data_IF_883268814391
#
_entry.id   IF_883268814391
#
_cell.length_a   1.000
_cell.length_b   1.000
_cell.length_c   1.000
_cell.angle_alpha   90.00
_cell.angle_beta   90.00
_cell.angle_gamma   90.00
#
_symmetry.space_group_name_H-M   'P 1'
#
loop_
_entity.id
_entity.type
_entity.pdbx_description
1 polymer ?
#
# COMPACT_ATOMS: atom_id res chain seq x y z
N UNK A 1 7.47 -23.81 48.94
CA UNK A 1 7.29 -24.31 47.56
C UNK A 1 6.07 -23.68 46.89
N UNK A 2 5.38 -22.28 46.76
CA UNK A 2 4.69 -21.68 45.58
C UNK A 2 5.16 -21.03 44.71
N UNK A 3 6.01 -20.35 44.82
CA UNK A 3 6.05 -19.09 43.78
C UNK A 3 7.00 -19.79 42.38
N UNK A 4 7.16 -20.82 42.02
CA UNK A 4 8.03 -20.93 40.91
C UNK A 4 6.78 -21.54 39.67
N UNK A 5 5.44 -21.56 40.05
CA UNK A 5 4.29 -22.08 38.85
C UNK A 5 3.96 -20.50 38.33
N UNK A 6 3.86 -19.36 39.01
CA UNK A 6 3.19 -18.45 38.83
C UNK A 6 4.36 -17.29 37.44
N UNK A 7 5.08 -17.77 37.10
CA UNK A 7 6.17 -17.47 36.07
C UNK A 7 6.08 -17.48 34.64
N UNK A 8 5.51 -19.00 34.99
CA UNK A 8 5.63 -19.35 33.47
C UNK A 8 4.43 -19.37 33.13
N UNK A 9 3.58 -19.07 33.45
CA UNK A 9 1.93 -18.58 32.48
C UNK A 9 1.89 -17.18 32.16
N UNK A 10 2.98 -15.79 32.57
CA UNK A 10 3.17 -14.74 32.07
C UNK A 10 4.05 -15.19 31.20
N UNK A 11 5.17 -15.61 30.37
CA UNK A 11 6.05 -15.95 29.85
C UNK A 11 5.11 -16.60 28.21
N UNK A 12 4.45 -17.09 28.16
CA UNK A 12 3.82 -18.08 27.46
C UNK A 12 2.54 -16.69 26.74
N UNK A 13 2.12 -16.19 27.65
CA UNK A 13 0.40 -15.65 26.96
C UNK A 13 1.76 -14.00 26.30
N UNK A 14 2.90 -13.63 26.56
CA UNK A 14 3.54 -12.61 25.75
C UNK A 14 3.94 -12.89 24.89
N UNK A 15 4.53 -13.91 24.47
CA UNK A 15 5.06 -14.74 23.23
C UNK A 15 4.01 -14.71 22.13
N UNK A 16 2.69 -15.40 22.72
CA UNK A 16 1.71 -15.76 21.96
C UNK A 16 0.65 -14.15 21.47
N UNK A 17 0.92 -12.95 22.03
CA UNK A 17 0.33 -11.95 21.72
C UNK A 17 1.35 -11.35 20.91
N UNK A 18 2.75 -11.34 20.43
CA UNK A 18 3.72 -10.47 19.91
C UNK A 18 3.81 -11.05 18.74
N UNK A 19 3.65 -13.17 18.30
CA UNK A 19 3.35 -13.76 17.47
C UNK A 19 1.96 -13.75 16.63
N UNK A 20 1.00 -13.32 17.27
CA UNK A 20 -0.12 -12.66 16.81
C UNK A 20 -0.29 -11.07 15.85
N UNK A 21 0.49 -10.43 16.85
CA UNK A 21 0.98 -8.79 16.40
C UNK A 21 1.56 -9.49 14.87
N UNK A 22 2.94 -9.58 14.77
CA UNK A 22 3.62 -10.21 13.78
C UNK A 22 3.02 -10.77 12.43
N UNK A 23 1.79 -12.34 12.74
CA UNK A 23 0.80 -12.28 11.31
C UNK A 23 0.00 -11.81 11.30
N UNK A 24 -0.58 -10.63 11.96
CA UNK A 24 -1.73 -9.57 11.28
C UNK A 24 -0.81 -8.29 10.56
N UNK A 25 0.83 -7.95 10.99
CA UNK A 25 1.36 -7.09 10.55
C UNK A 25 2.12 -7.75 8.91
N UNK A 26 2.35 -9.17 9.29
CA UNK A 26 2.34 -9.42 7.69
C UNK A 26 1.05 -9.64 6.84
N UNK A 27 0.26 -10.32 7.24
CA UNK A 27 -0.81 -9.94 6.22
C UNK A 27 -1.41 -8.26 5.67
N UNK A 28 -1.44 -7.17 6.54
CA UNK A 28 -1.57 -6.14 6.08
C UNK A 28 -0.30 -5.37 5.33
N UNK A 29 0.79 -6.02 5.33
CA UNK A 29 2.15 -5.51 4.53
C UNK A 29 2.03 -6.07 3.24
N UNK A 30 1.36 -6.92 2.89
CA UNK A 30 1.20 -7.76 1.61
C UNK A 30 -0.23 -7.35 1.35
N UNK A 31 -1.19 -6.58 1.94
CA UNK A 31 -2.37 -6.28 1.57
C UNK A 31 -2.40 -4.58 1.13
N UNK A 32 -0.90 -3.69 1.84
CA UNK A 32 -0.29 -2.51 1.27
C UNK A 32 0.32 -2.62 -0.27
N UNK A 33 0.46 -4.09 -0.36
CA UNK A 33 1.51 -4.03 -1.51
C UNK A 33 2.76 -3.03 -1.36
N UNK A 34 3.63 -3.37 0.29
CA UNK A 34 5.06 -2.91 0.46
C UNK A 34 5.94 -4.61 -0.55
N UNK A 35 5.37 -5.28 -0.70
CA UNK A 35 5.97 -6.24 -1.20
C UNK A 35 6.63 -6.41 -2.44
N UNK A 36 5.38 -5.16 -3.37
CA UNK A 36 5.56 -5.48 -5.18
C UNK A 36 6.78 -4.60 -4.83
N UNK A 37 6.61 -2.78 -4.12
CA UNK A 37 7.41 -1.82 -4.49
C UNK A 37 8.68 -1.82 -3.89
N UNK A 38 8.85 -2.58 -2.69
CA UNK A 38 10.09 -2.25 -1.88
C UNK A 38 11.12 -4.09 -2.48
N UNK A 39 10.70 -4.81 -3.27
CA UNK A 39 11.30 -5.93 -4.03
C UNK A 39 11.80 -5.86 -5.30
N UNK A 40 12.97 -5.57 -5.88
CA UNK A 40 13.47 -5.70 -7.22
C UNK A 40 12.83 -7.07 -7.85
N UNK A 41 12.89 -6.87 -8.74
CA UNK A 41 12.28 -7.94 -10.19
C UNK A 41 13.29 -8.56 -10.75
N UNK A 42 14.90 -8.72 -9.78
CA UNK A 42 15.74 -9.47 -10.30
C UNK A 42 15.57 -10.89 -9.35
N UNK A 43 16.21 -11.93 -9.78
CA UNK A 43 15.97 -13.37 -9.52
C UNK A 43 16.67 -13.14 -8.24
N UNK A 44 16.19 -13.69 -7.18
CA UNK A 44 17.30 -13.93 -5.79
C UNK A 44 17.38 -12.56 -5.06
N UNK A 45 16.58 -11.83 -5.73
CA UNK A 45 16.34 -10.31 -4.84
C UNK A 45 16.15 -11.13 -3.55
N UNK A 46 16.44 -9.81 -2.35
CA UNK A 46 15.59 -9.85 -1.02
C UNK A 46 14.28 -9.72 -1.28
N UNK A 47 13.22 -10.13 -0.62
CA UNK A 47 12.15 -9.20 -0.33
C UNK A 47 12.56 -8.03 0.42
N UNK A 48 11.46 -6.91 0.34
CA UNK A 48 11.74 -5.51 1.19
C UNK A 48 12.88 -5.06 1.54
N UNK A 49 13.81 -5.37 0.36
CA UNK A 49 15.40 -4.75 0.76
C UNK A 49 15.62 -3.56 -0.09
N UNK A 50 14.36 -3.28 -1.10
CA UNK A 50 14.11 -2.15 -1.79
C UNK A 50 14.98 -1.65 -2.95
N UNK A 51 15.39 -0.90 -3.97
CA UNK A 51 16.25 -0.80 -5.11
C UNK A 51 14.73 -0.85 -6.27
N UNK A 52 13.76 -1.20 -6.36
CA UNK A 52 13.16 -1.32 -6.87
C UNK A 52 12.84 0.15 -8.51
N UNK A 53 13.25 0.15 -9.29
CA UNK A 53 12.57 1.06 -10.27
C UNK A 53 11.41 1.36 -10.51
N UNK A 54 10.59 2.41 -9.64
CA UNK A 54 9.42 3.07 -10.43
C UNK A 54 9.67 4.03 -11.47
N UNK A 55 9.03 3.61 -12.48
CA UNK A 55 9.24 4.84 -13.38
C UNK A 55 8.24 5.82 -13.88
N UNK A 56 8.05 7.29 -13.97
CA UNK A 56 6.99 7.74 -13.60
C UNK A 56 7.34 8.74 -14.94
N UNK A 57 6.39 9.49 -15.60
CA UNK A 57 6.44 10.91 -16.20
C UNK A 57 7.57 11.80 -15.22
N UNK A 58 7.85 11.95 -14.16
CA UNK A 58 9.26 12.56 -13.20
C UNK A 58 10.14 12.20 -13.35
N UNK A 59 10.77 11.02 -13.63
CA UNK A 59 11.74 10.57 -13.53
C UNK A 59 11.26 9.55 -12.93
N UNK A 60 12.45 8.48 -12.71
CA UNK A 60 12.85 7.40 -11.95
C UNK A 60 12.82 7.06 -10.41
N UNK A 61 11.94 7.13 -9.42
CA UNK A 61 12.65 6.76 -8.40
C UNK A 61 12.91 5.16 -8.14
N UNK A 62 13.70 5.32 -6.58
CA UNK A 62 14.05 3.68 -6.22
C UNK A 62 13.49 3.49 -5.01
N UNK A 63 12.66 2.19 -4.73
CA UNK A 63 12.30 2.12 -3.48
C UNK A 63 13.19 2.27 -2.26
N UNK A 64 12.94 2.70 -1.51
CA UNK A 64 14.18 2.37 0.02
C UNK A 64 13.98 1.24 0.14
N UNK A 65 15.09 0.16 1.26
CA UNK A 65 15.34 -0.86 1.91
C UNK A 65 14.48 -0.60 3.47
N UNK A 66 13.46 -1.46 3.56
CA UNK A 66 12.59 -1.21 4.61
C UNK A 66 12.28 -2.39 5.24
N UNK A 67 13.89 -3.29 5.29
CA UNK A 67 14.17 -4.35 6.47
C UNK A 67 14.60 -3.58 7.77
N UNK A 68 14.75 -4.50 8.89
CA UNK A 68 15.16 -3.43 10.42
C UNK A 68 16.79 -3.91 10.06
N UNK A 69 17.52 -3.31 8.71
CA UNK A 69 19.09 -3.22 9.01
C UNK A 69 18.83 -1.66 9.44
N UNK A 70 19.64 -1.54 10.24
CA UNK A 70 20.14 -0.11 11.00
C UNK A 70 20.72 0.82 10.25
N UNK A 71 21.77 0.50 9.27
CA UNK A 71 22.87 1.61 8.62
C UNK A 71 21.50 1.60 6.79
N UNK A 72 21.13 0.68 6.59
CA UNK A 72 20.90 0.92 5.21
C UNK A 72 18.56 0.95 5.32
N UNK A 73 18.31 0.19 6.19
CA UNK A 73 17.00 0.14 6.50
C UNK A 73 16.35 1.03 7.60
N UNK A 74 15.15 0.07 7.78
CA UNK A 74 14.36 1.29 8.91
C UNK A 74 14.78 0.35 10.34
N UNK A 75 15.54 -0.22 10.51
CA UNK A 75 15.74 -1.01 11.84
C UNK A 75 16.54 0.66 13.32
N UNK A 76 16.28 1.80 12.49
CA UNK A 76 16.78 2.84 13.98
C UNK A 76 15.52 3.57 14.04
N UNK A 77 14.17 2.97 13.34
CA UNK A 77 12.98 4.13 13.65
C UNK A 77 12.26 3.48 14.58
N UNK A 78 12.10 4.60 15.12
CA UNK A 78 10.53 4.58 16.39
C UNK A 78 9.15 4.03 15.82
N UNK A 79 8.21 3.61 16.79
CA UNK A 79 6.84 3.82 16.63
C UNK A 79 6.39 4.92 15.73
N UNK A 80 6.62 6.08 16.13
CA UNK A 80 6.84 7.17 15.90
C UNK A 80 6.81 7.95 14.74
N UNK A 81 8.40 7.47 14.49
CA UNK A 81 8.98 7.85 13.15
C UNK A 81 8.01 7.02 11.72
N UNK A 82 8.00 5.36 12.09
CA UNK A 82 7.25 4.58 11.22
C UNK A 82 5.41 5.23 10.92
N UNK A 83 5.06 5.73 11.90
CA UNK A 83 3.62 6.14 11.72
C UNK A 83 3.84 7.61 11.28
N UNK A 84 4.71 7.84 11.29
CA UNK A 84 4.95 9.80 10.90
C UNK A 84 5.05 9.40 9.65
N UNK A 85 5.82 8.38 9.19
CA UNK A 85 6.21 8.20 7.80
C UNK A 85 4.97 8.00 6.40
N UNK A 86 4.23 7.01 7.08
CA UNK A 86 2.76 6.56 6.46
C UNK A 86 1.62 7.79 6.61
N UNK A 87 1.69 8.51 7.70
CA UNK A 87 0.64 9.41 7.76
C UNK A 87 1.06 10.72 7.57
N UNK A 88 2.47 11.59 7.21
CA UNK A 88 2.55 12.66 6.85
C UNK A 88 3.57 12.34 5.69
N UNK A 89 3.85 11.23 4.90
CA UNK A 89 5.05 11.44 4.22
C UNK A 89 6.42 12.05 4.67
N UNK A 90 6.93 12.15 5.86
CA UNK A 90 8.01 12.33 6.69
C UNK A 90 9.02 11.31 6.61
N UNK A 91 10.30 11.75 6.91
CA UNK A 91 11.57 10.55 7.21
C UNK A 91 11.76 11.01 8.82
N UNK A 92 12.72 10.59 9.37
CA UNK A 92 12.91 11.14 10.88
C UNK A 92 13.58 11.78 10.98
N UNK A 93 14.03 12.96 10.13
CA UNK A 93 14.99 13.84 9.92
C UNK A 93 13.81 15.31 9.12
N UNK A 94 12.27 14.51 9.17
CA UNK A 94 11.47 15.57 9.21
C UNK A 94 11.57 16.44 7.69
N UNK A 95 12.21 15.69 6.56
CA UNK A 95 12.04 15.78 5.31
C UNK A 95 10.96 14.85 4.18
N UNK A 96 10.82 15.55 3.77
CA UNK A 96 9.73 15.41 2.86
C UNK A 96 9.57 14.11 1.80
N UNK A 97 8.51 13.17 1.75
CA UNK A 97 8.84 11.80 1.25
C UNK A 97 8.34 12.66 -0.49
N UNK A 98 8.67 12.02 -1.69
CA UNK A 98 7.98 12.36 -2.75
C UNK A 98 7.02 11.71 -2.89
N UNK A 99 5.63 11.91 -2.98
CA UNK A 99 4.21 11.14 -3.74
C UNK A 99 4.45 10.11 -4.59
N UNK A 100 5.56 9.86 -4.77
CA UNK A 100 5.88 8.15 -5.27
C UNK A 100 5.23 7.49 -4.09
N UNK A 101 5.83 7.63 -3.01
CA UNK A 101 5.09 6.81 -1.85
C UNK A 101 3.45 7.26 -1.23
N UNK A 102 3.43 6.46 -1.40
CA UNK A 102 1.38 6.55 -1.14
C UNK A 102 1.03 6.92 0.34
N UNK A 103 1.74 8.25 0.87
CA UNK A 103 1.34 8.48 2.24
C UNK A 103 0.48 9.09 1.82
N UNK A 104 -0.51 9.79 0.45
CA UNK A 104 -1.59 10.15 0.03
C UNK A 104 -3.00 9.28 0.32
N UNK A 105 -2.50 8.28 0.25
CA UNK A 105 -3.49 6.78 1.07
C UNK A 105 -3.65 6.24 2.27
N UNK A 106 -2.21 6.47 2.77
CA UNK A 106 -1.53 5.38 4.23
C UNK A 106 -2.08 6.58 5.12
N UNK A 107 -2.03 7.89 4.58
CA UNK A 107 -2.69 8.78 6.04
C UNK A 107 -3.95 8.30 6.68
N UNK A 108 -4.80 7.78 5.78
CA UNK A 108 -5.96 6.76 6.73
C UNK A 108 -5.75 5.75 7.14
N UNK A 109 -4.20 4.52 7.18
CA UNK A 109 -4.57 3.63 7.96
C UNK A 109 -4.24 3.63 9.40
N UNK A 110 -4.78 2.71 10.09
CA UNK A 110 -4.81 2.94 11.22
C UNK A 110 -3.68 2.71 12.00
N UNK A 111 -3.35 3.76 13.32
CA UNK A 111 -1.99 3.46 14.35
C UNK A 111 -1.63 2.15 14.20
N UNK A 112 -3.03 1.00 15.21
CA UNK A 112 -2.67 -0.32 15.29
C UNK A 112 -2.35 -0.97 14.19
N UNK A 113 -2.76 -0.55 12.78
CA UNK A 113 -2.21 -1.23 11.72
C UNK A 113 -1.06 -1.34 11.10
N UNK A 114 -0.65 0.32 11.83
CA UNK A 114 0.68 0.54 11.09
C UNK A 114 1.66 -0.04 12.27
N UNK A 115 1.33 -0.36 13.73
CA UNK A 115 2.04 -1.16 14.83
C UNK A 115 2.31 -2.24 13.76
N UNK A 116 1.06 -3.12 13.82
CA UNK A 116 1.36 -4.16 13.26
C UNK A 116 2.36 -4.62 11.99
N UNK A 117 2.21 -3.61 11.22
CA UNK A 117 3.12 -4.24 10.02
C UNK A 117 4.32 -3.41 10.33
N UNK A 118 4.51 -2.63 11.09
CA UNK A 118 6.21 -2.24 11.79
C UNK A 118 6.69 -3.79 12.18
N UNK A 119 5.90 -3.95 13.65
CA UNK A 119 5.96 -5.46 14.23
C UNK A 119 6.70 -6.72 13.13
N UNK A 120 5.82 -6.77 11.99
CA UNK A 120 6.18 -7.54 11.25
C UNK A 120 7.56 -7.04 10.41
N UNK A 121 7.92 -6.00 9.80
CA UNK A 121 8.92 -5.88 9.46
C UNK A 121 10.23 -5.85 10.07
N UNK A 122 10.12 -5.92 11.41
CA UNK A 122 10.82 -5.69 12.32
C UNK A 122 11.31 -7.54 12.95
N UNK A 123 10.66 -8.49 12.44
CA UNK A 123 10.86 -9.45 12.63
C UNK A 123 11.25 -10.31 11.39
N UNK A 124 11.34 -9.52 10.68
CA UNK A 124 12.56 -9.95 9.27
C UNK A 124 14.15 -10.13 9.83
N UNK A 125 14.82 -10.47 8.63
CA UNK A 125 16.33 -10.36 8.73
C UNK A 125 16.83 -9.28 8.54
N UNK A 126 18.11 -8.74 8.51
CA UNK A 126 18.24 -7.09 8.41
C UNK A 126 19.37 -7.60 6.87
N UNK A 127 18.63 -6.64 5.69
CA UNK A 127 19.36 -6.85 4.80
C UNK A 127 20.19 -5.84 4.68
N UNK A 128 21.42 -5.82 4.60
CA UNK A 128 22.46 -4.48 4.32
C UNK A 128 22.25 -3.90 3.04
N UNK A 129 21.50 -2.95 2.40
CA UNK A 129 21.66 -3.20 0.74
C UNK A 129 20.96 -1.57 0.59
N UNK A 130 22.40 -0.76 -0.04
CA UNK A 130 21.57 0.57 0.14
C UNK A 130 20.83 1.00 -1.29
N UNK A 131 19.73 1.30 -0.90
CA UNK A 131 19.10 1.64 -2.45
C UNK A 131 19.81 2.83 -3.29
N UNK A 132 19.30 2.54 -4.61
CA UNK A 132 20.38 3.99 -5.65
C UNK A 132 19.11 5.03 -5.39
N UNK A 133 19.95 6.20 -5.84
CA UNK A 133 19.93 7.72 -5.68
C UNK A 133 18.39 8.04 -6.67
N UNK A 134 17.49 8.40 -6.48
CA UNK A 134 16.01 8.63 -7.59
C UNK A 134 16.98 10.02 -8.77
N UNK A 135 16.37 8.87 -9.92
CA UNK A 135 17.28 9.63 -11.22
C UNK A 135 15.77 10.89 -11.88
N UNK A 136 16.02 11.76 -11.14
CA UNK A 136 15.29 12.81 -11.14
C UNK A 136 15.81 14.05 -11.87
N UNK A 137 15.06 15.25 -12.85
CA UNK A 137 15.33 15.97 -13.15
C UNK A 137 15.93 16.98 -11.96
N UNK A 138 16.66 17.99 -11.69
CA UNK A 138 17.19 18.51 -10.91
C UNK A 138 16.10 19.51 -10.35
N UNK A 139 15.06 20.24 -10.99
CA UNK A 139 13.73 20.82 -10.40
C UNK A 139 13.38 20.16 -9.55
N UNK A 140 13.12 18.52 -9.39
CA UNK A 140 12.12 17.90 -9.19
C UNK A 140 12.88 17.00 -7.95
N UNK A 141 14.49 17.15 -8.37
CA UNK A 141 14.91 16.50 -6.58
C UNK A 141 14.89 17.04 -4.97
N UNK A 142 14.23 18.38 -5.39
CA UNK A 142 14.05 18.89 -3.91
C UNK A 142 12.79 18.18 -3.16
N UNK A 143 13.18 17.76 -1.89
CA UNK A 143 12.56 17.59 -0.90
C UNK A 143 11.63 18.66 -0.46
N UNK A 144 12.11 20.05 -0.44
CA UNK A 144 11.41 20.88 -0.13
C UNK A 144 10.41 21.60 -1.03
N UNK A 145 10.41 21.19 -2.23
CA UNK A 145 9.37 21.16 -3.44
C UNK A 145 8.39 20.07 -3.28
N UNK A 146 8.53 18.63 -2.35
CA UNK A 146 7.33 18.11 -2.49
C UNK A 146 7.01 18.69 -1.48
N UNK A 147 7.34 19.05 -0.24
CA UNK A 147 6.79 19.76 0.93
C UNK A 147 5.70 20.61 0.72
N UNK A 148 6.31 21.45 -0.59
CA UNK A 148 5.52 22.72 -1.60
C UNK A 148 3.75 21.91 -2.28
N UNK A 149 4.03 20.69 -2.54
CA UNK A 149 3.52 20.25 -3.25
C UNK A 149 2.17 19.44 -2.02
N UNK A 150 2.73 18.93 -1.02
CA UNK A 150 2.00 18.34 0.12
C UNK A 150 0.88 19.82 0.62
N UNK A 151 1.31 21.21 0.69
CA UNK A 151 0.32 22.04 0.90
C UNK A 151 -0.40 21.86 0.42
N UNK A 152 -0.27 21.91 -0.96
CA UNK A 152 -1.19 22.16 -2.12
C UNK A 152 -2.37 21.09 -2.08
N UNK A 153 -2.11 19.41 -2.22
CA UNK A 153 -2.60 18.75 -2.50
C UNK A 153 -2.73 17.26 -1.75
N UNK A 154 -2.08 17.38 -0.65
CA UNK A 154 -2.18 16.89 0.69
C UNK A 154 -3.12 17.00 2.09
N UNK A 155 -4.09 16.01 2.35
CA UNK A 155 -5.11 16.45 2.90
C UNK A 155 -4.79 15.31 4.26
N UNK A 156 -4.13 15.48 5.29
CA UNK A 156 -4.00 14.52 6.09
C UNK A 156 -5.31 13.69 6.74
N UNK A 157 -5.51 13.24 7.21
CA UNK A 157 -6.98 12.32 7.33
C UNK A 157 -6.90 10.93 7.80
N UNK A 158 -7.61 10.54 8.92
CA UNK A 158 -7.51 9.11 9.01
C UNK A 158 -8.90 8.36 8.48
N UNK A 159 -8.91 7.24 8.66
CA UNK A 159 -10.06 6.48 8.15
C UNK A 159 -11.51 6.38 9.24
N UNK A 160 -12.50 7.28 8.82
CA UNK A 160 -13.69 6.86 9.53
C UNK A 160 -15.00 5.96 9.25
N UNK A 161 -15.17 5.49 10.32
CA UNK A 161 -16.20 4.60 9.42
C UNK A 161 -17.42 5.58 9.18
N UNK A 162 -17.63 4.98 8.20
CA UNK A 162 -19.35 5.08 7.63
C UNK A 162 -20.41 4.20 8.54
N UNK A 163 -21.08 5.18 9.83
CA UNK A 163 -22.40 4.41 10.26
C UNK A 163 -23.23 4.19 9.80
N UNK A 164 -24.07 4.90 8.45
CA UNK A 164 -24.99 4.17 7.38
C UNK A 164 -24.82 3.40 6.37
N UNK A 165 -23.15 2.86 6.62
CA UNK A 165 -23.00 1.56 5.77
C UNK A 165 -22.47 0.30 6.36
N UNK A 166 -22.50 -0.59 6.19
CA UNK A 166 -22.54 -2.21 6.31
C UNK A 166 -20.74 -2.13 7.17
N UNK A 167 -20.27 -3.11 8.05
CA UNK A 167 -19.09 -3.23 7.99
C UNK A 167 -18.26 -3.92 7.08
N UNK A 168 -18.91 -4.62 6.33
CA UNK A 168 -18.28 -5.02 4.83
C UNK A 168 -18.05 -4.19 3.77
N UNK A 169 -18.79 -3.07 3.78
CA UNK A 169 -18.46 -1.49 2.89
C UNK A 169 -17.07 -0.44 3.33
N UNK A 170 -16.86 -0.37 4.74
CA UNK A 170 -16.55 0.13 5.74
C UNK A 170 -15.06 -0.42 5.46
N UNK A 171 -15.21 -2.08 5.17
CA UNK A 171 -13.85 -2.74 5.25
C UNK A 171 -13.68 -2.81 3.79
N UNK A 172 -14.23 -2.54 3.34
CA UNK A 172 -14.01 -2.63 1.50
C UNK A 172 -13.14 -0.87 1.45
N UNK A 173 -13.90 0.12 2.10
CA UNK A 173 -13.66 1.28 1.61
C UNK A 173 -12.10 1.59 2.41
N UNK A 174 -12.14 1.19 3.52
CA UNK A 174 -10.99 0.97 4.20
C UNK A 174 -9.54 0.38 3.44
N UNK A 175 -9.84 -0.96 2.54
CA UNK A 175 -8.99 -1.40 1.62
C UNK A 175 -8.46 -0.39 0.51
N UNK A 176 -10.02 0.04 -0.33
CA UNK A 176 -9.60 0.50 -1.71
C UNK A 176 -8.71 1.50 -1.73
N UNK A 177 -8.94 2.78 -0.44
CA UNK A 177 -8.82 3.97 -0.26
C UNK A 177 -7.34 4.13 0.34
N UNK A 178 -6.68 3.43 1.47
CA UNK A 178 -5.74 3.69 2.10
C UNK A 178 -5.37 2.32 2.11
N UNK A 179 -5.26 1.42 2.79
CA UNK A 179 -4.39 -0.07 3.18
C UNK A 179 -4.19 -0.20 1.13
N UNK A 180 -5.03 -1.10 0.63
CA UNK A 180 -4.32 -1.19 -0.42
C UNK A 180 -4.42 -0.42 -1.80
N UNK A 181 -5.09 1.07 -1.82
CA UNK A 181 -4.50 2.42 -2.25
C UNK A 181 -4.68 2.43 -3.92
N UNK A 182 -5.88 1.52 -4.09
CA UNK A 182 -5.89 1.67 -5.62
C UNK A 182 -6.47 2.68 -6.43
N UNK A 183 -6.45 3.38 -5.75
CA UNK A 183 -6.68 5.22 -6.52
C UNK A 183 -5.48 5.57 -6.86
N UNK A 184 -4.40 5.25 -6.14
CA UNK A 184 -2.63 5.55 -7.03
C UNK A 184 -2.58 5.12 -8.48
N UNK A 185 -3.13 4.13 -9.10
CA UNK A 185 -2.95 3.82 -9.93
C UNK A 185 -4.37 3.91 -11.15
N UNK A 186 -5.48 3.57 -10.52
CA UNK A 186 -6.59 3.67 -11.30
C UNK A 186 -7.24 5.19 -11.03
N UNK A 187 -6.73 5.84 -10.55
CA UNK A 187 -7.39 7.43 -10.87
C UNK A 187 -6.40 8.29 -11.76
N UNK A 188 -6.88 9.01 -12.45
CA UNK A 188 -6.03 9.90 -13.39
C UNK A 188 -5.14 11.12 -12.69
N UNK A 189 -4.22 11.60 -13.02
CA UNK A 189 -3.13 12.32 -12.33
C UNK A 189 -3.44 13.54 -13.12
N UNK A 190 -3.09 14.77 -12.57
CA UNK A 190 -3.02 15.97 -13.06
C UNK A 190 -1.92 16.19 -13.05
N UNK A 191 -1.26 17.16 -13.94
CA UNK A 191 0.22 17.68 -14.32
C UNK A 191 1.19 17.53 -13.32
N UNK A 192 0.93 17.84 -11.87
CA UNK A 192 1.86 17.55 -10.91
C UNK A 192 1.55 16.40 -10.62
N UNK A 193 1.21 15.24 -10.69
CA UNK A 193 1.20 13.74 -10.27
C UNK A 193 0.05 13.53 -9.61
N UNK A 194 -0.84 14.91 -8.68
CA UNK A 194 -2.04 14.68 -8.22
C UNK A 194 -3.33 14.07 -8.43
N UNK A 195 -3.85 13.24 -7.70
CA UNK A 195 -4.76 12.63 -7.74
C UNK A 195 -6.40 13.45 -8.27
N UNK A 196 -6.93 13.57 -9.53
CA UNK A 196 -8.14 14.01 -9.55
C UNK A 196 -9.01 13.41 -9.10
N UNK A 197 -9.60 14.10 -7.74
CA UNK A 197 -10.92 13.03 -6.86
C UNK A 197 -11.83 13.52 -7.56
N UNK A 198 -12.41 14.29 -8.32
CA UNK A 198 -13.90 14.11 -9.39
C UNK A 198 -13.51 13.09 -10.41
N UNK A 199 -12.59 12.39 -10.48
CA UNK A 199 -12.20 10.96 -11.12
C UNK A 199 -11.26 10.05 -10.45
N UNK A 200 -12.14 9.52 -8.97
CA UNK A 200 -11.89 8.77 -8.68
C UNK A 200 -12.03 7.06 -9.10
N UNK A 201 -10.80 6.36 -9.27
CA UNK A 201 -11.63 5.45 -9.83
C UNK A 201 -11.61 5.17 -11.49
N UNK A 202 -11.92 6.51 -12.10
CA UNK A 202 -11.83 6.03 -13.44
C UNK A 202 -10.58 5.98 -14.25
N UNK A 203 -9.89 5.27 -14.10
CA UNK A 203 -8.59 4.68 -14.97
C UNK A 203 -7.60 5.88 -15.08
N UNK A 204 -6.76 5.48 -15.76
CA UNK A 204 -5.42 6.35 -15.90
C UNK A 204 -5.18 6.01 -17.08
N UNK A 205 -5.41 6.20 -18.26
CA UNK A 205 -4.31 6.12 -19.36
C UNK A 205 -3.33 6.69 -19.49
N UNK A 206 -2.54 7.76 -18.82
CA UNK A 206 -1.58 8.33 -19.25
C UNK A 206 -0.36 8.16 -17.59
N UNK A 207 -0.55 6.17 -17.26
CA UNK A 207 0.03 5.55 -16.08
C UNK A 207 1.50 5.69 -16.14
N UNK A 208 1.95 5.18 -17.80
CA UNK A 208 3.40 4.59 -17.94
C UNK A 208 3.84 5.35 -19.64
N UNK A 209 5.00 4.93 -19.95
CA UNK A 209 5.20 4.97 -21.53
C UNK A 209 3.99 4.81 -22.66
N UNK A 210 3.79 3.36 -22.12
CA UNK A 210 3.21 2.68 -22.98
C UNK A 210 1.87 1.67 -22.29
N UNK A 211 1.66 2.23 -21.21
CA UNK A 211 0.54 1.67 -20.31
C UNK A 211 -0.47 2.40 -19.58
N UNK A 212 -1.59 1.93 -19.82
CA UNK A 212 -3.07 2.66 -18.82
C UNK A 212 -3.72 1.50 -18.16
N UNK A 213 -3.95 1.81 -17.13
CA UNK A 213 -4.73 1.82 -16.17
C UNK A 213 -6.37 0.98 -16.48
N UNK A 214 -6.88 0.86 -16.01
CA UNK A 214 -8.28 0.96 -16.77
C UNK A 214 -9.28 1.35 -15.73
N UNK A 215 -10.54 2.09 -16.15
CA UNK A 215 -11.55 2.24 -15.13
C UNK A 215 -12.08 0.88 -14.35
N UNK A 216 -12.12 1.13 -12.74
CA UNK A 216 -12.61 0.12 -12.16
C UNK A 216 -13.86 0.39 -11.46
N UNK A 217 -14.74 1.86 -11.94
CA UNK A 217 -16.08 1.92 -11.71
C UNK A 217 -17.09 0.93 -12.07
N UNK A 218 -17.93 1.31 -11.19
CA UNK A 218 -19.32 0.46 -11.91
C UNK A 218 -19.88 0.79 -13.29
N UNK A 219 -19.20 1.60 -13.87
CA UNK A 219 -19.35 1.83 -15.24
C UNK A 219 -19.87 0.77 -16.14
N UNK A 220 -20.77 0.73 -17.29
CA UNK A 220 -21.16 -0.73 -17.66
C UNK A 220 -20.79 -0.64 -18.78
N UNK A 221 -19.78 0.52 -19.24
CA UNK A 221 -19.33 0.47 -20.78
C UNK A 221 -18.08 0.92 -20.77
N UNK A 222 -17.31 1.26 -20.22
CA UNK A 222 -15.78 1.78 -19.65
C UNK A 222 -14.95 0.75 -17.75
N UNK A 223 -15.98 0.52 -17.38
CA UNK A 223 -15.64 0.18 -15.88
C UNK A 223 -16.29 -1.28 -16.81
N UNK A 224 -16.07 -1.67 -14.43
CA UNK A 224 -16.29 -3.28 -14.49
C UNK A 224 -17.88 -3.36 -13.94
N UNK A 225 -18.38 -2.27 -14.45
CA UNK A 225 -20.08 -2.66 -14.20
C UNK A 225 -20.48 -3.98 -14.40
N UNK A 226 -20.47 -4.22 -15.70
CA UNK A 226 -21.05 -5.51 -15.62
C UNK A 226 -20.23 -7.24 -14.90
N UNK A 227 -19.58 -6.98 -13.93
CA UNK A 227 -18.93 -7.48 -13.40
C UNK A 227 -19.79 -8.09 -11.96
N UNK A 228 -20.04 -9.33 -11.55
CA UNK A 228 -20.22 -9.77 -10.95
C UNK A 228 -19.25 -9.49 -9.41
N UNK A 229 -20.06 -9.01 -7.66
CA UNK A 229 -18.72 -9.24 -6.81
C UNK A 229 -18.02 -10.52 -6.85
N UNK A 230 -18.70 -11.73 -7.29
CA UNK A 230 -18.05 -12.99 -7.31
C UNK A 230 -16.15 -13.02 -8.95
N UNK A 231 -16.69 -12.24 -9.81
CA UNK A 231 -15.95 -12.17 -10.81
C UNK A 231 -14.50 -11.09 -10.06
N UNK A 232 -15.19 -10.03 -9.51
CA UNK A 232 -14.02 -9.20 -8.65
C UNK A 232 -13.53 -9.65 -7.68
N UNK A 233 -13.98 -10.49 -7.01
CA UNK A 233 -13.30 -11.29 -5.79
C UNK A 233 -12.53 -12.24 -6.71
N UNK A 234 -12.84 -12.99 -7.21
CA UNK A 234 -11.66 -14.42 -8.02
C UNK A 234 -11.20 -13.55 -8.98
N UNK A 235 -11.04 -11.93 -9.70
CA UNK A 235 -9.68 -11.95 -10.42
C UNK A 235 -8.49 -11.25 -9.59
N UNK A 236 -9.37 -10.63 -7.93
CA UNK A 236 -8.29 -10.38 -6.86
C UNK A 236 -7.48 -11.27 -6.28
N UNK A 237 -8.28 -12.57 -6.39
CA UNK A 237 -7.70 -13.59 -6.13
C UNK A 237 -6.43 -14.48 -7.37
N UNK A 238 -6.92 -14.41 -8.25
CA UNK A 238 -5.95 -15.07 -9.65
C UNK A 238 -6.12 -14.67 -10.19
N UNK A 239 -6.22 -13.25 -10.53
CA UNK A 239 -5.93 -13.01 -11.77
C UNK A 239 -6.52 -12.60 -12.86
N UNK A 240 -7.72 -13.90 -13.26
CA UNK A 240 -8.57 -14.04 -14.31
C UNK A 240 -9.67 -12.96 -14.53
N UNK A 241 -9.87 -12.78 -15.59
CA UNK A 241 -11.13 -11.95 -16.12
C UNK A 241 -11.79 -12.45 -16.51
N UNK A 242 -13.23 -12.23 -16.68
CA UNK A 242 -14.67 -12.61 -16.87
C UNK A 242 -14.43 -13.39 -18.03
N UNK A 243 -13.79 -13.14 -19.54
CA UNK A 243 -13.40 -13.85 -20.20
C UNK A 243 -12.88 -14.69 -19.99
N UNK A 244 -11.89 -15.47 -19.26
CA UNK A 244 -11.06 -16.26 -19.10
C UNK A 244 -9.23 -16.13 -19.35
N UNK A 245 -9.54 -14.72 -19.86
CA UNK A 245 -8.35 -14.50 -20.18
C UNK A 245 -7.23 -13.66 -18.48
N UNK A 246 -6.11 -13.81 -18.44
CA UNK A 246 -5.38 -13.33 -17.75
C UNK A 246 -5.02 -11.71 -17.30
N UNK A 247 -4.77 -10.96 -16.34
CA UNK A 247 -4.15 -9.97 -16.37
C UNK A 247 -2.27 -10.18 -16.13
N UNK A 248 -1.80 -9.08 -16.95
CA UNK A 248 -0.64 -9.38 -16.56
C UNK A 248 0.32 -7.92 -16.30
N UNK A 249 1.85 -7.31 -16.15
CA UNK A 249 1.79 -6.70 -15.93
C UNK A 249 1.91 -5.91 -14.32
N UNK A 250 1.89 -4.77 -14.38
CA UNK A 250 2.07 -4.19 -12.79
C UNK A 250 0.58 -4.60 -12.07
N UNK A 251 -0.47 -4.77 -12.73
CA UNK A 251 -1.53 -5.45 -11.64
C UNK A 251 -1.63 -7.04 -11.60
N UNK A 252 -0.15 -7.55 -12.41
CA UNK A 252 -0.35 -8.93 -12.21
C UNK A 252 0.51 -9.01 -11.05
N UNK A 253 1.36 -8.34 -10.83
CA UNK A 253 2.61 -8.43 -9.55
C UNK A 253 1.76 -7.97 -8.12
N UNK A 254 0.52 -6.80 -8.40
CA UNK A 254 -0.22 -6.29 -7.40
C UNK A 254 -0.96 -7.80 -7.14
N UNK A 255 -1.58 -8.76 -7.92
CA UNK A 255 -2.52 -9.98 -7.55
C UNK A 255 -1.53 -11.03 -6.97
N UNK A 256 -0.53 -11.06 -7.19
CA UNK A 256 0.49 -12.33 -6.82
C UNK A 256 1.48 -11.72 -5.11
N UNK A 257 1.33 -10.69 -5.28
CA UNK A 257 2.29 -10.42 -4.00
C UNK A 257 1.49 -9.54 -2.76
N UNK A 258 -0.37 -9.19 -3.60
CA UNK A 258 -0.93 -8.56 -2.28
C UNK A 258 -2.37 -9.29 -2.32
N UNK A 259 -3.25 -9.30 -2.89
CA UNK A 259 -5.05 -9.18 -2.75
C UNK A 259 -5.14 -10.72 -3.16
N UNK A 260 -4.13 -11.46 -3.85
CA UNK A 260 -4.16 -12.85 -3.82
C UNK A 260 -3.82 -13.96 -2.04
N UNK A 261 -3.46 -12.64 -1.44
CA UNK A 261 -2.81 -13.14 -0.38
C UNK A 261 -3.95 -12.37 0.73
N UNK A 262 -5.12 -11.80 0.34
CA UNK A 262 -5.83 -11.21 1.25
C UNK A 262 -6.83 -12.53 1.83
N UNK A 263 -7.70 -12.16 2.38
CA UNK A 263 -8.47 -13.54 2.86
C UNK A 263 -9.76 -13.12 1.50
N UNK A 264 -10.30 -14.48 1.84
CA UNK A 264 -11.98 -13.77 0.40
C UNK A 264 -12.85 -12.70 1.16
N UNK A 265 -12.66 -12.94 2.45
CA UNK A 265 -13.87 -11.59 3.12
C UNK A 265 -13.70 -10.17 2.93
N UNK A 266 -11.71 -9.98 2.49
CA UNK A 266 -11.81 -8.55 2.07
C UNK A 266 -11.68 -8.27 0.96
N UNK A 267 -11.55 -9.29 -0.45
CA UNK A 267 -11.32 -9.62 -1.72
C UNK A 267 -13.02 -9.26 -2.06
N UNK A 268 -13.76 -9.46 -1.55
CA UNK A 268 -15.15 -9.43 -1.33
C UNK A 268 -15.90 -8.09 -1.03
N UNK A 269 -14.80 -6.90 0.18
CA UNK A 269 -15.40 -6.08 0.96
C UNK A 269 -14.66 -5.28 -0.45
N UNK A 270 -13.44 -5.01 -0.91
CA UNK A 270 -13.22 -4.86 -1.98
C UNK A 270 -14.19 -4.30 -3.20
N UNK A 271 -14.59 -5.62 -4.04
CA UNK A 271 -15.54 -6.21 -4.20
C UNK A 271 -17.02 -4.74 -4.16
N UNK A 272 -17.76 -4.99 -3.10
CA UNK A 272 -18.72 -4.31 -1.87
C UNK A 272 -18.37 -2.81 -2.30
N UNK A 273 -17.72 -2.55 -1.72
CA UNK A 273 -17.11 -0.84 -2.16
C UNK A 273 -16.73 -0.43 -3.42
N UNK A 274 -16.39 -1.05 -4.46
CA UNK A 274 -16.48 -0.48 -5.76
C UNK A 274 -17.51 -0.64 -6.23
N UNK A 275 -18.54 -1.51 -6.18
CA UNK A 275 -19.58 -1.37 -6.82
C UNK A 275 -20.86 -0.84 -6.39
N UNK A 276 -20.15 -0.29 -5.53
CA UNK A 276 -21.46 1.02 -4.27
C UNK A 276 -20.55 2.33 -4.92
N UNK A 277 -20.11 2.24 -5.49
CA UNK A 277 -18.94 3.76 -6.12
C UNK A 277 -20.09 4.46 -7.28
N UNK A 278 -20.36 5.66 -7.01
CA UNK A 278 -21.12 6.27 -8.71
C UNK A 278 -19.97 5.81 -10.11
N UNK A 279 -21.06 5.51 -10.91
CA UNK A 279 -20.36 5.30 -12.19
C UNK A 279 -19.37 6.75 -12.94
N UNK A 280 -18.27 6.12 -13.52
CA UNK A 280 -17.27 7.53 -13.87
C UNK A 280 -16.88 7.13 -15.39
#
# INVERSE_FOLDING_TARGET
MAVLALTLFFAGMVVAADDSLVAQGKYLVHAAGCVTCHTEDDEGAVPLAGGRALESPFGTFYSPNITPDIGSGIGAWSDDDFVTALWEGLNPEDEHYFPAFPFTSYTGVTRADALAMKAYLFSLDPAVKQSPEHDLPFYMSSRVAAGGWKIRYFDAGRFEQDTGQSEQWNRGAYLVRHLGHCGECHTPRGRLGALQDNAELAGNAEFGPDESVPNITPDKEHGIGRWSLSDIEYFLDIGMLPDGDFTGGEMGAVIEDSTSRMTREDRLAIATYIKSLPPR
#
